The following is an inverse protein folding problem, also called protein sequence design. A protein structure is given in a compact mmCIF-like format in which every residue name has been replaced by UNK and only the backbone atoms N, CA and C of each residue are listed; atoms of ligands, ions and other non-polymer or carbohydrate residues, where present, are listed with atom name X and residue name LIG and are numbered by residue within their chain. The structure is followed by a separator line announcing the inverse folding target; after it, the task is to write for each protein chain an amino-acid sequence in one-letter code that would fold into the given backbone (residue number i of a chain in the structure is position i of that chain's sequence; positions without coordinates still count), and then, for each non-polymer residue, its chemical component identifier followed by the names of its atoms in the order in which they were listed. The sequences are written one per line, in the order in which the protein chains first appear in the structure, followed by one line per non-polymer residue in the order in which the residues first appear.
data_IF_526724248662
#
_entry.id   IF_526724248662
#
_cell.length_a   1.000
_cell.length_b   1.000
_cell.length_c   1.000
_cell.angle_alpha   90.00
_cell.angle_beta   90.00
_cell.angle_gamma   90.00
#
_symmetry.space_group_name_H-M   'P 1'
#
loop_
_entity.id
_entity.type
_entity.pdbx_description
1 polymer ?
#
# COMPACT_ATOMS: atom_id res chain seq x y z
N UNK A 1 17.61 -5.81 -25.59
CA UNK A 1 17.47 -7.35 -26.55
C UNK A 1 18.45 -7.45 -27.39
N UNK A 2 19.11 -7.74 -26.91
CA UNK A 2 20.37 -8.42 -28.40
C UNK A 2 21.41 -9.07 -27.19
N UNK A 3 21.33 -9.56 -25.46
CA UNK A 3 22.00 -10.30 -25.00
C UNK A 3 21.18 -11.35 -24.49
N UNK A 4 20.54 -12.12 -24.96
CA UNK A 4 19.68 -12.97 -24.82
C UNK A 4 19.93 -14.21 -25.81
N UNK A 5 21.02 -14.44 -26.05
CA UNK A 5 21.92 -14.77 -27.25
C UNK A 5 22.59 -15.86 -26.42
N UNK A 6 22.73 -16.73 -25.88
CA UNK A 6 23.93 -17.78 -25.29
C UNK A 6 23.55 -18.28 -24.37
N UNK A 7 22.62 -19.12 -24.28
CA UNK A 7 22.46 -20.25 -23.19
C UNK A 7 21.37 -21.04 -23.74
N UNK A 8 21.82 -21.97 -24.58
CA UNK A 8 20.70 -22.66 -24.89
C UNK A 8 21.94 -24.38 -25.26
N UNK A 9 21.51 -25.21 -23.94
CA UNK A 9 22.30 -26.11 -23.99
C UNK A 9 21.80 -26.99 -24.89
N UNK A 10 22.35 -28.24 -25.04
CA UNK A 10 22.16 -29.71 -25.54
C UNK A 10 20.82 -30.08 -26.22
N UNK A 11 19.71 -29.35 -25.98
CA UNK A 11 18.41 -29.85 -26.61
C UNK A 11 17.94 -29.16 -28.33
N UNK A 12 19.17 -28.22 -28.69
CA UNK A 12 19.24 -27.29 -29.89
C UNK A 12 19.48 -28.55 -31.46
N UNK A 13 20.42 -29.39 -30.64
CA UNK A 13 20.59 -30.59 -31.51
C UNK A 13 19.43 -31.35 -31.76
N UNK A 14 18.57 -31.61 -31.18
CA UNK A 14 17.48 -32.66 -31.11
C UNK A 14 16.39 -31.89 -32.07
N UNK A 15 16.12 -30.56 -31.68
CA UNK A 15 15.20 -30.05 -32.52
C UNK A 15 15.55 -29.46 -33.89
N UNK A 16 17.14 -29.78 -33.97
CA UNK A 16 17.53 -29.92 -35.50
C UNK A 16 17.54 -30.76 -36.57
N UNK A 17 17.62 -31.76 -35.85
CA UNK A 17 17.51 -33.15 -36.28
C UNK A 17 16.37 -33.96 -36.30
N UNK A 18 15.51 -33.06 -35.61
CA UNK A 18 14.05 -33.88 -36.11
C UNK A 18 13.22 -32.91 -36.82
N UNK A 19 13.37 -31.59 -36.89
CA UNK A 19 13.10 -30.49 -38.27
C UNK A 19 13.93 -30.96 -39.71
N UNK A 20 15.08 -31.61 -39.66
CA UNK A 20 15.65 -31.86 -40.82
C UNK A 20 14.81 -33.42 -41.24
N UNK A 21 14.23 -34.10 -40.41
CA UNK A 21 14.17 -35.44 -40.83
C UNK A 21 12.47 -35.20 -40.61
N UNK A 22 11.76 -34.30 -40.64
CA UNK A 22 10.51 -33.59 -41.06
C UNK A 22 10.63 -32.82 -42.71
N UNK A 23 11.74 -32.07 -42.64
CA UNK A 23 11.99 -31.93 -44.42
C UNK A 23 12.08 -32.78 -45.05
N UNK A 24 13.34 -33.68 -44.91
CA UNK A 24 13.47 -34.72 -46.00
C UNK A 24 11.95 -35.99 -45.93
N UNK A 25 10.82 -35.51 -45.01
CA UNK A 25 10.08 -36.20 -45.09
C UNK A 25 8.97 -35.46 -45.90
N UNK A 26 9.21 -34.38 -45.93
CA UNK A 26 8.02 -33.61 -46.97
C UNK A 26 8.97 -33.67 -48.37
N UNK A 27 9.79 -34.12 -48.59
CA UNK A 27 11.05 -33.46 -49.99
C UNK A 27 10.24 -34.79 -51.07
N UNK A 28 9.94 -35.85 -50.25
CA UNK A 28 8.98 -37.37 -51.02
C UNK A 28 7.79 -37.03 -51.16
N UNK A 29 7.09 -36.15 -50.73
CA UNK A 29 5.84 -36.23 -51.05
C UNK A 29 5.36 -35.57 -52.62
N UNK A 30 5.24 -36.45 -53.29
CA UNK A 30 4.31 -36.09 -54.67
C UNK A 30 3.23 -35.18 -54.23
N UNK A 31 3.49 -34.29 -55.14
CA UNK A 31 2.06 -32.86 -54.69
C UNK A 31 1.23 -33.53 -54.84
N UNK A 32 0.01 -33.38 -54.05
CA UNK A 32 -1.32 -33.64 -53.78
C UNK A 32 -2.43 -32.41 -54.08
N UNK A 33 -3.13 -32.26 -54.62
CA UNK A 33 -3.89 -31.60 -55.13
C UNK A 33 -4.19 -30.49 -53.80
N UNK A 34 -4.27 -31.34 -53.20
CA UNK A 34 -4.97 -30.40 -51.58
C UNK A 34 -3.89 -30.50 -50.32
N UNK A 35 -2.51 -29.86 -50.26
CA UNK A 35 -1.49 -29.40 -50.09
C UNK A 35 -1.88 -28.05 -49.24
N UNK A 36 -2.50 -27.09 -50.27
CA UNK A 36 -3.57 -25.81 -49.22
C UNK A 36 -4.12 -26.34 -48.57
N UNK A 37 -5.07 -27.48 -48.42
CA UNK A 37 -6.41 -27.53 -47.68
C UNK A 37 -5.74 -27.79 -46.13
N UNK A 38 -4.01 -29.11 -46.38
CA UNK A 38 -3.83 -29.45 -45.26
C UNK A 38 -3.33 -28.08 -44.79
N UNK A 39 -2.68 -27.26 -44.92
CA UNK A 39 -2.03 -26.27 -44.35
C UNK A 39 -2.70 -25.39 -43.97
N UNK A 40 -3.90 -25.41 -43.90
CA UNK A 40 -5.38 -24.50 -43.55
C UNK A 40 -5.82 -24.56 -42.72
N UNK A 41 -5.95 -26.33 -42.84
CA UNK A 41 -6.46 -26.79 -41.40
C UNK A 41 -5.60 -26.76 -40.11
N UNK A 42 -3.77 -26.83 -40.28
CA UNK A 42 -2.77 -27.14 -39.27
C UNK A 42 -2.97 -25.47 -38.79
N UNK A 43 -3.34 -24.34 -39.79
CA UNK A 43 -3.20 -23.07 -39.51
C UNK A 43 -4.15 -22.38 -38.49
N UNK A 44 -5.70 -22.74 -38.65
CA UNK A 44 -6.27 -23.05 -38.27
C UNK A 44 -6.85 -23.72 -36.80
N UNK A 45 -5.85 -24.79 -36.74
CA UNK A 45 -6.36 -25.50 -35.75
C UNK A 45 -5.27 -24.81 -34.48
N UNK A 46 -3.72 -24.05 -34.70
CA UNK A 46 -2.48 -23.66 -34.24
C UNK A 46 -3.44 -22.21 -33.45
N UNK A 47 -3.70 -21.28 -34.35
CA UNK A 47 -4.50 -20.09 -34.01
C UNK A 47 -5.94 -20.50 -32.87
N UNK A 48 -6.47 -21.52 -33.20
CA UNK A 48 -7.33 -21.74 -32.21
C UNK A 48 -6.90 -22.34 -30.64
N UNK A 49 -5.84 -22.92 -30.57
CA UNK A 49 -4.86 -23.14 -29.64
C UNK A 49 -4.26 -22.12 -29.21
N UNK A 50 -3.46 -21.02 -29.41
CA UNK A 50 -3.07 -19.81 -29.42
C UNK A 50 -3.90 -19.02 -28.97
N UNK A 51 -5.54 -19.22 -28.69
CA UNK A 51 -6.48 -18.28 -28.66
C UNK A 51 -7.13 -18.79 -27.27
N UNK A 52 -6.92 -19.94 -27.15
CA UNK A 52 -7.67 -20.91 -25.93
C UNK A 52 -6.71 -20.12 -24.91
N UNK A 53 -5.22 -20.42 -25.54
CA UNK A 53 -3.93 -20.44 -24.32
C UNK A 53 -4.05 -18.63 -23.86
N UNK A 54 -4.21 -18.09 -24.76
CA UNK A 54 -4.36 -16.22 -24.34
C UNK A 54 -5.63 -16.36 -23.50
N UNK A 55 -6.59 -16.43 -24.20
CA UNK A 55 -8.06 -16.55 -23.16
C UNK A 55 -7.54 -16.95 -21.37
N UNK A 56 -7.06 -18.19 -21.30
CA UNK A 56 -6.72 -18.52 -19.93
C UNK A 56 -5.57 -17.57 -19.67
N UNK A 57 -4.78 -17.61 -20.31
CA UNK A 57 -3.71 -16.60 -19.43
C UNK A 57 -4.42 -15.59 -19.16
N UNK A 58 -4.95 -14.87 -19.89
CA UNK A 58 -5.60 -13.39 -19.75
C UNK A 58 -7.09 -13.60 -18.50
N UNK A 59 -7.58 -14.80 -18.62
CA UNK A 59 -8.29 -15.22 -17.12
C UNK A 59 -7.52 -14.87 -16.23
N UNK A 60 -6.35 -15.70 -16.23
CA UNK A 60 -5.73 -15.65 -15.12
C UNK A 60 -5.06 -14.78 -14.38
N UNK A 61 -4.79 -13.40 -15.72
CA UNK A 61 -4.22 -12.35 -15.70
C UNK A 61 -4.98 -11.43 -14.78
N UNK A 62 -6.33 -11.30 -15.09
CA UNK A 62 -7.38 -10.56 -15.03
C UNK A 62 -8.33 -11.53 -13.60
N UNK A 63 -8.32 -12.64 -13.68
CA UNK A 63 -9.54 -13.34 -12.87
C UNK A 63 -8.84 -13.22 -11.29
N UNK A 64 -8.15 -12.57 -11.02
CA UNK A 64 -7.57 -11.74 -9.37
C UNK A 64 -7.68 -10.50 -9.41
N UNK A 65 -8.18 -9.79 -10.44
CA UNK A 65 -8.21 -8.21 -10.09
C UNK A 65 -9.24 -7.97 -9.63
N UNK A 66 -9.80 -8.38 -8.75
CA UNK A 66 -10.81 -7.35 -8.02
C UNK A 66 -10.99 -5.76 -8.65
N UNK A 67 -12.39 -6.48 -9.33
CA UNK A 67 -12.64 -5.08 -10.22
C UNK A 67 -12.33 -3.56 -9.35
N UNK A 68 -11.56 -3.03 -10.13
CA UNK A 68 -11.16 -1.68 -9.72
C UNK A 68 -12.38 -0.47 -9.64
N UNK A 69 -12.43 -0.15 -8.21
CA UNK A 69 -13.58 1.18 -8.34
C UNK A 69 -15.07 0.66 -8.08
N UNK A 70 -14.75 -0.54 -7.67
CA UNK A 70 -16.59 -1.27 -7.50
C UNK A 70 -17.25 -0.20 -6.84
N UNK A 71 -18.58 0.11 -7.33
CA UNK A 71 -19.37 0.60 -6.69
C UNK A 71 -20.51 -0.11 -6.06
N UNK A 72 -20.36 -0.25 -4.21
CA UNK A 72 -20.98 -0.88 -3.70
C UNK A 72 -22.38 -0.01 -3.23
N UNK A 73 -23.55 -1.07 -3.20
CA UNK A 73 -24.45 -0.45 -2.18
C UNK A 73 -24.74 -0.41 -0.68
N UNK A 74 -25.11 0.76 -0.17
CA UNK A 74 -25.24 0.76 1.04
C UNK A 74 -26.12 -0.84 1.67
N UNK A 75 -27.35 -0.99 0.83
CA UNK A 75 -27.78 -2.87 1.91
C UNK A 75 -26.57 -3.72 2.04
N UNK A 76 -25.90 -3.87 0.69
CA UNK A 76 -24.53 -4.31 0.52
C UNK A 76 -23.76 -4.36 1.90
N UNK A 77 -23.06 -3.30 1.66
CA UNK A 77 -22.16 -2.24 2.96
C UNK A 77 -22.64 -3.11 4.42
N UNK A 78 -24.18 -2.44 4.67
CA UNK A 78 -25.23 -3.04 5.51
C UNK A 78 -24.92 -4.26 6.12
N UNK A 79 -25.37 -5.04 5.22
CA UNK A 79 -25.49 -6.52 5.18
C UNK A 79 -24.05 -7.39 5.56
N UNK A 80 -22.77 -7.00 5.32
CA UNK A 80 -21.55 -7.53 5.23
C UNK A 80 -21.12 -7.08 6.28
N UNK A 81 -21.59 -5.69 7.17
CA UNK A 81 -21.19 -5.73 8.83
C UNK A 81 -21.78 -5.78 9.76
N UNK A 82 -23.15 -6.83 9.46
CA UNK A 82 -24.20 -6.81 10.20
C UNK A 82 -24.78 -5.81 10.87
N UNK A 83 -25.35 -4.82 10.19
CA UNK A 83 -26.14 -3.64 10.08
C UNK A 83 -24.95 -2.66 11.33
N UNK A 84 -23.68 -2.84 10.36
CA UNK A 84 -22.55 -1.63 11.55
C UNK A 84 -22.76 -1.94 12.87
N UNK A 85 -22.90 -3.41 13.43
CA UNK A 85 -22.57 -3.74 14.47
C UNK A 85 -21.45 -3.20 15.29
N UNK A 86 -21.86 -2.91 16.54
CA UNK A 86 -20.37 -2.39 17.38
C UNK A 86 -19.88 -3.41 17.95
N UNK A 87 -19.65 -4.49 17.55
CA UNK A 87 -19.07 -5.24 17.67
C UNK A 87 -17.71 -5.86 16.65
N UNK A 88 -18.60 -5.21 15.32
CA UNK A 88 -17.35 -5.44 14.48
C UNK A 88 -16.83 -4.06 14.31
N UNK A 89 -16.66 -2.83 15.29
CA UNK A 89 -16.19 -1.53 14.97
C UNK A 89 -14.60 -1.78 15.67
N UNK A 90 -13.48 -1.37 14.55
CA UNK A 90 -12.38 -1.41 14.45
C UNK A 90 -12.02 -0.09 14.85
N UNK A 91 -12.74 1.02 14.85
CA UNK A 91 -11.91 2.85 15.33
C UNK A 91 -12.96 3.38 15.14
N UNK A 92 -12.66 4.47 15.40
CA UNK A 92 -13.45 5.31 15.40
C UNK A 92 -12.48 7.17 15.67
N UNK A 93 -12.80 7.79 14.71
CA UNK A 93 -11.66 9.29 14.97
C UNK A 93 -12.42 10.22 14.22
N UNK A 94 -11.84 11.55 13.99
CA UNK A 94 -12.26 12.76 13.02
C UNK A 94 -12.68 12.49 11.65
N UNK A 95 -12.47 10.98 11.02
CA UNK A 95 -13.17 10.66 9.50
C UNK A 95 -13.80 9.79 10.06
N UNK A 96 -14.49 9.44 10.63
CA UNK A 96 -15.52 9.07 10.98
C UNK A 96 -15.13 7.20 11.67
N UNK A 97 -16.20 6.67 11.40
CA UNK A 97 -16.23 4.91 11.88
C UNK A 97 -15.54 3.88 10.98
N UNK A 98 -14.80 2.84 11.34
CA UNK A 98 -14.65 1.54 10.22
C UNK A 98 -15.34 0.64 11.38
N UNK A 99 -15.78 -0.25 10.50
CA UNK A 99 -16.30 -1.41 10.88
C UNK A 99 -15.32 -2.53 10.11
N UNK A 100 -15.38 -3.76 10.62
CA UNK A 100 -15.56 -5.33 9.98
C UNK A 100 -16.31 -5.08 9.30
N UNK A 101 -16.40 -6.61 8.05
CA UNK A 101 -17.23 -6.66 7.15
C UNK A 101 -16.79 -8.08 6.87
N UNK A 102 -17.53 -8.60 6.15
CA UNK A 102 -17.80 -9.81 5.14
C UNK A 102 -18.09 -9.60 3.83
N UNK A 103 -18.11 -9.67 2.56
CA UNK A 103 -18.87 -9.53 1.57
C UNK A 103 -19.38 -11.09 0.73
N UNK A 104 -20.20 -11.05 0.46
CA UNK A 104 -21.06 -12.38 0.25
C UNK A 104 -20.16 -13.36 -0.11
N UNK A 105 -19.01 -12.89 -1.17
CA UNK A 105 -18.36 -13.91 -1.62
C UNK A 105 -16.72 -14.46 -0.82
N UNK A 106 -17.35 -13.83 0.72
CA UNK A 106 -16.44 -14.25 1.84
C UNK A 106 -15.30 -13.60 1.92
N UNK A 107 -14.97 -11.99 0.59
CA UNK A 107 -13.74 -11.47 1.32
C UNK A 107 -14.44 -10.71 2.29
N UNK A 108 -13.29 -10.84 3.04
CA UNK A 108 -13.50 -10.00 4.46
C UNK A 108 -12.76 -8.23 4.14
N UNK A 109 -13.68 -7.42 4.39
CA UNK A 109 -13.40 -6.00 4.22
C UNK A 109 -13.27 -5.07 5.71
N UNK A 110 -12.91 -3.97 5.38
CA UNK A 110 -13.12 -2.78 6.52
C UNK A 110 -13.90 -1.70 5.79
N UNK A 111 -14.74 -1.57 6.38
CA UNK A 111 -16.00 -0.67 5.94
C UNK A 111 -15.50 1.14 6.78
N UNK A 112 -14.89 1.93 5.88
CA UNK A 112 -15.11 3.56 6.38
C UNK A 112 -16.13 4.15 6.67
N UNK A 113 -16.91 4.33 7.15
CA UNK A 113 -18.72 5.28 7.33
C UNK A 113 -17.83 6.59 7.57
N UNK A 114 -17.52 7.40 6.35
CA UNK A 114 -17.48 9.27 6.69
C UNK A 114 -18.69 9.66 7.17
N UNK A 115 -18.31 10.89 7.75
CA UNK A 115 -19.92 11.71 8.60
C UNK A 115 -20.67 12.32 7.15
N UNK A 116 -21.27 12.07 6.67
CA UNK A 116 -22.16 13.31 5.50
C UNK A 116 -22.65 14.55 6.26
N UNK A 117 -22.48 14.76 7.65
CA UNK A 117 -22.80 15.74 7.84
C UNK A 117 -22.05 17.18 8.17
N UNK A 118 -20.34 16.70 7.69
CA UNK A 118 -19.48 18.28 8.04
C UNK A 118 -19.17 17.93 6.56
N UNK A 119 -18.57 19.53 6.07
CA UNK A 119 -17.86 19.47 4.86
C UNK A 119 -16.39 19.22 4.56
N UNK A 120 -15.60 18.45 5.96
CA UNK A 120 -14.26 18.10 6.13
C UNK A 120 -14.62 16.74 5.59
N UNK A 121 -16.04 15.92 5.98
CA UNK A 121 -15.48 14.67 5.68
C UNK A 121 -16.24 14.62 3.99
N UNK A 122 -16.93 15.49 3.79
CA UNK A 122 -17.24 14.98 1.98
C UNK A 122 -15.54 15.56 1.56
N UNK A 123 -15.05 16.40 1.96
CA UNK A 123 -13.69 17.01 1.32
C UNK A 123 -12.63 15.36 1.74
N UNK A 124 -12.35 14.83 2.70
CA UNK A 124 -12.28 14.00 2.67
C UNK A 124 -12.51 12.65 2.16
N UNK A 125 -13.71 12.57 1.67
CA UNK A 125 -14.14 11.29 1.22
C UNK A 125 -13.46 11.80 -0.70
N UNK A 126 -13.83 12.95 -1.23
CA UNK A 126 -13.48 12.86 -2.83
C UNK A 126 -11.95 12.76 -3.15
N UNK A 127 -11.54 13.71 -1.79
CA UNK A 127 -9.79 13.28 -2.08
C UNK A 127 -9.61 11.99 -1.67
N UNK A 128 -9.88 11.14 -0.72
CA UNK A 128 -9.21 9.64 -0.33
C UNK A 128 -9.61 8.93 -1.68
N UNK A 129 -10.54 8.80 -3.20
CA UNK A 129 -11.27 8.26 -3.36
C UNK A 129 -10.33 8.92 -4.49
N UNK A 130 -9.86 10.31 -4.89
CA UNK A 130 -9.31 10.71 -6.07
C UNK A 130 -7.55 10.38 -5.91
N UNK A 131 -7.00 10.56 -4.96
CA UNK A 131 -5.83 10.25 -3.91
C UNK A 131 -5.38 8.26 -4.89
N UNK A 132 -5.85 7.76 -3.98
CA UNK A 132 -6.12 6.55 -3.52
C UNK A 132 -6.45 5.15 -4.82
N UNK A 133 -7.33 6.05 -5.91
CA UNK A 133 -8.00 4.81 -6.65
C UNK A 133 -7.38 4.47 -7.95
N UNK A 134 -5.99 4.67 -7.92
CA UNK A 134 -5.17 4.80 -8.99
C UNK A 134 -3.75 3.83 -8.26
N UNK A 135 -3.68 4.04 -6.84
CA UNK A 135 -2.45 3.46 -6.10
C UNK A 135 -3.09 2.24 -5.93
N UNK A 136 -1.45 1.44 -6.41
CA UNK A 136 -1.28 -0.14 -5.84
C UNK A 136 0.14 -0.29 -5.60
N UNK A 137 0.59 -0.32 -4.54
CA UNK A 137 1.77 -0.79 -3.87
C UNK A 137 1.83 -1.63 -2.71
N UNK A 138 2.42 -2.43 -2.42
CA UNK A 138 2.77 -3.77 -0.96
C UNK A 138 2.42 -3.16 0.13
N UNK A 139 2.99 -1.56 -0.31
CA UNK A 139 2.46 -1.02 1.05
C UNK A 139 2.00 0.38 1.64
N UNK A 140 0.79 0.25 0.22
CA UNK A 140 -0.41 1.07 0.56
C UNK A 140 -1.55 0.20 0.91
N UNK A 141 -2.21 0.81 1.50
CA UNK A 141 -3.46 0.09 1.80
C UNK A 141 -4.52 -0.03 0.53
N UNK A 142 -5.22 -0.84 -0.39
CA UNK A 142 -6.00 -0.99 -1.18
C UNK A 142 -7.48 -0.94 -0.83
N UNK A 143 -7.69 0.37 -1.44
CA UNK A 143 -9.01 0.68 -1.75
C UNK A 143 -9.79 -0.47 -2.92
N UNK A 144 -10.97 -1.04 -2.29
CA UNK A 144 -11.78 -2.02 -3.13
C UNK A 144 -12.76 -1.01 -3.85
N UNK A 145 -13.20 0.27 -3.16
CA UNK A 145 -14.40 0.84 -3.94
C UNK A 145 -15.21 2.10 -2.82
N UNK A 146 -16.23 2.44 -3.02
CA UNK A 146 -17.13 2.96 -2.48
C UNK A 146 -18.37 3.33 -2.89
N UNK A 147 -19.12 3.42 -1.29
CA UNK A 147 -20.37 3.44 -1.64
C UNK A 147 -21.18 5.13 -1.33
N UNK A 148 -21.65 5.74 -2.36
CA UNK A 148 -22.45 7.09 -2.31
C UNK A 148 -23.83 6.86 -3.17
N UNK A 149 -24.61 7.05 -1.70
CA UNK A 149 -26.19 6.94 -1.51
C UNK A 149 -26.66 7.66 -0.33
N UNK A 150 -27.33 8.97 -0.82
CA UNK A 150 -28.14 10.06 -0.40
C UNK A 150 -26.86 10.55 0.61
N UNK A 151 -27.24 10.48 1.87
CA UNK A 151 -26.23 11.17 2.96
C UNK A 151 -25.23 10.19 3.38
N UNK A 152 -24.89 8.77 2.40
CA UNK A 152 -24.44 7.94 3.00
C UNK A 152 -23.13 7.62 2.27
N UNK A 153 -21.67 7.78 2.75
CA UNK A 153 -20.60 8.17 2.00
C UNK A 153 -19.86 6.68 3.13
N UNK A 154 -19.23 5.89 1.73
CA UNK A 154 -18.48 4.71 2.24
C UNK A 154 -17.51 4.25 1.58
N UNK A 155 -16.20 3.91 2.33
CA UNK A 155 -14.77 3.70 1.55
C UNK A 155 -15.04 2.11 1.82
N UNK A 156 -14.12 1.24 1.11
CA UNK A 156 -14.05 -0.18 0.98
C UNK A 156 -12.90 -0.32 0.88
N UNK A 157 -12.17 -1.00 1.87
CA UNK A 157 -10.78 -1.26 1.76
C UNK A 157 -10.94 -3.08 2.26
N UNK A 158 -9.30 -3.49 1.96
CA UNK A 158 -8.85 -4.68 2.42
C UNK A 158 -9.03 -4.23 3.96
N UNK A 159 -9.48 -5.57 4.25
CA UNK A 159 -8.88 -6.05 5.74
C UNK A 159 -7.49 -6.17 6.37
N UNK A 160 -7.10 -5.39 7.43
CA UNK A 160 -5.76 -5.28 7.96
C UNK A 160 -5.54 -6.51 9.37
N UNK A 161 -5.02 -7.71 9.58
CA UNK A 161 -6.02 -8.17 10.43
C UNK A 161 -5.09 -8.09 11.65
N UNK A 162 -3.90 -7.35 12.03
CA UNK A 162 -3.02 -6.95 13.17
C UNK A 162 -3.09 -5.43 13.71
N UNK A 163 -4.40 -4.82 12.66
CA UNK A 163 -5.20 -3.43 13.04
C UNK A 163 -3.61 -2.36 12.96
N UNK A 164 -3.85 -1.13 13.33
CA UNK A 164 -2.43 -0.78 13.44
C UNK A 164 -1.50 0.07 14.20
N UNK A 165 -0.14 0.02 13.69
CA UNK A 165 0.94 0.07 14.78
C UNK A 165 1.04 0.63 15.48
N UNK A 166 0.23 1.65 16.04
CA UNK A 166 0.20 2.18 17.26
C UNK A 166 -0.58 0.96 18.26
N UNK A 167 -1.54 0.30 17.66
CA UNK A 167 -2.15 -0.64 18.42
C UNK A 167 -1.25 -1.98 18.83
N UNK A 168 -0.24 -1.81 17.86
CA UNK A 168 0.96 -3.24 17.94
C UNK A 168 2.07 -2.69 18.86
N UNK A 169 1.99 -1.37 18.59
CA UNK A 169 3.44 -1.01 19.65
C UNK A 169 2.91 -0.77 21.19
N UNK A 170 1.60 -0.03 21.10
CA UNK A 170 1.30 0.42 22.84
C UNK A 170 0.11 -0.13 23.68
N UNK A 171 -0.51 -1.34 22.48
CA UNK A 171 -1.53 -2.18 23.00
C UNK A 171 -2.72 -1.23 23.21
N UNK A 172 -4.32 -1.58 23.65
CA UNK A 172 -5.33 -1.08 23.45
C UNK A 172 -5.09 -0.47 24.95
N UNK A 173 -5.38 0.69 25.37
CA UNK A 173 -5.62 1.62 26.60
C UNK A 173 -6.47 1.19 27.28
N UNK A 174 -5.69 0.70 28.53
CA UNK A 174 -6.34 0.08 29.67
C UNK A 174 -6.59 -1.15 29.51
N UNK A 175 -5.97 -1.97 27.93
CA UNK A 175 -5.99 -3.92 28.21
C UNK A 175 -4.37 -4.36 28.19
N UNK A 176 -4.13 -4.76 29.29
CA UNK A 176 -2.51 -5.54 29.49
C UNK A 176 -2.49 -6.83 29.07
N UNK A 177 -3.38 -6.93 28.35
CA UNK A 177 -3.80 -8.70 27.01
C UNK A 177 -3.62 -8.16 26.01
N UNK A 178 -2.36 -8.98 25.94
CA UNK A 178 -1.66 -8.46 24.46
C UNK A 178 -1.28 -7.68 23.27
N UNK A 179 -0.22 -6.89 23.96
CA UNK A 179 1.03 -6.36 22.68
C UNK A 179 1.08 -7.55 22.08
N UNK A 180 0.90 -7.25 20.99
CA UNK A 180 1.72 -7.98 19.60
C UNK A 180 3.24 -7.99 20.09
N UNK A 181 4.04 -8.73 20.96
CA UNK A 181 5.43 -8.74 20.89
C UNK A 181 6.15 -8.37 19.45
N UNK A 182 6.26 -7.65 18.91
CA UNK A 182 7.27 -7.00 18.12
C UNK A 182 9.01 -7.25 18.43
N UNK A 183 9.29 -8.16 17.60
CA UNK A 183 10.71 -8.20 17.92
C UNK A 183 11.16 -7.05 17.00
N UNK A 184 12.75 -6.78 17.14
CA UNK A 184 13.84 -5.95 16.51
C UNK A 184 14.06 -6.10 15.33
N UNK A 185 13.55 -7.39 14.43
CA UNK A 185 13.74 -7.70 12.96
C UNK A 185 12.42 -7.32 12.26
N UNK A 186 11.13 -7.71 13.24
CA UNK A 186 9.80 -7.16 12.52
C UNK A 186 10.17 -5.68 12.47
N UNK A 187 10.32 -4.78 13.57
CA UNK A 187 10.44 -3.18 14.02
C UNK A 187 10.78 -2.75 12.81
N UNK A 188 12.40 -3.33 12.03
CA UNK A 188 13.04 -3.11 10.91
C UNK A 188 12.17 -3.24 9.69
N UNK A 189 11.55 -4.37 9.63
CA UNK A 189 11.03 -4.46 8.70
C UNK A 189 9.95 -3.20 8.44
N UNK A 190 8.91 -3.21 9.38
CA UNK A 190 7.88 -2.51 9.11
C UNK A 190 8.37 -0.98 8.90
N UNK A 191 9.18 -0.58 9.32
CA UNK A 191 10.29 0.86 8.78
C UNK A 191 10.42 1.24 7.60
N UNK A 192 11.42 -0.39 7.27
CA UNK A 192 11.31 -0.67 5.37
C UNK A 192 9.92 -0.60 4.48
N UNK A 193 9.07 -1.05 5.16
CA UNK A 193 7.81 -1.07 4.62
C UNK A 193 7.27 0.25 4.50
N UNK A 194 7.03 1.09 5.38
CA UNK A 194 6.61 2.62 5.69
C UNK A 194 7.46 3.40 4.56
N UNK A 195 8.99 3.43 4.45
CA UNK A 195 9.63 4.18 3.88
C UNK A 195 9.70 3.62 2.23
N UNK A 196 9.41 2.52 1.56
CA UNK A 196 9.23 2.07 0.37
C UNK A 196 7.74 2.58 0.04
N UNK A 197 6.61 2.67 1.17
CA UNK A 197 5.75 3.19 0.49
C UNK A 197 5.47 4.51 0.27
N UNK A 198 6.43 5.10 0.94
CA UNK A 198 6.37 7.00 0.96
C UNK A 198 7.69 7.21 -0.18
N UNK A 199 8.25 6.27 -0.91
CA UNK A 199 9.05 6.61 -1.50
C UNK A 199 8.40 6.37 -2.89
N UNK A 200 7.36 5.59 -2.64
CA UNK A 200 6.55 4.88 -4.01
C UNK A 200 5.60 6.70 -4.60
N UNK A 201 5.12 6.86 -3.16
CA UNK A 201 4.28 8.21 -2.94
C UNK A 201 4.80 9.30 -3.64
N UNK A 202 6.23 9.61 -3.01
CA UNK A 202 6.95 10.84 -3.62
C UNK A 202 7.63 10.93 -5.17
N UNK A 203 7.81 9.89 -5.48
CA UNK A 203 9.04 9.37 -6.62
C UNK A 203 8.66 8.59 -7.83
N UNK A 204 7.91 7.27 -7.00
CA UNK A 204 7.91 6.20 -7.90
C UNK A 204 6.71 6.26 -8.76
N UNK A 205 5.56 6.70 -8.09
CA UNK A 205 4.07 7.45 -8.84
C UNK A 205 4.49 8.16 -9.93
N UNK A 206 2.76 7.65 -10.53
CA UNK A 206 3.00 9.01 -12.05
C UNK A 206 2.83 10.31 -11.59
N UNK A 207 2.16 10.87 -10.37
CA UNK A 207 1.45 11.83 -10.03
C UNK A 207 1.48 11.73 -8.34
N UNK A 208 2.77 13.19 -7.92
CA UNK A 208 3.50 13.22 -6.56
C UNK A 208 2.82 13.31 -5.65
N UNK A 209 2.60 12.85 -4.65
CA UNK A 209 1.74 12.68 -3.76
C UNK A 209 2.38 12.79 -2.06
N UNK A 210 2.23 13.91 -1.50
CA UNK A 210 2.41 13.98 -0.13
C UNK A 210 1.19 13.61 0.91
N UNK A 211 1.59 12.53 1.81
CA UNK A 211 0.66 12.12 2.37
C UNK A 211 0.39 12.82 3.49
N UNK A 212 0.90 13.90 4.00
CA UNK A 212 0.58 15.15 5.13
C UNK A 212 -0.26 14.53 7.00
N UNK A 213 -0.16 12.97 6.58
CA UNK A 213 -0.92 12.48 8.38
C UNK A 213 -0.40 10.99 8.16
N UNK A 214 1.41 11.40 7.92
CA UNK A 214 1.83 10.35 8.52
C UNK A 214 2.06 9.83 10.42
N UNK A 215 1.55 8.94 10.85
CA UNK A 215 1.38 8.49 12.10
C UNK A 215 1.57 6.75 12.29
N UNK A 216 1.97 6.54 13.68
CA UNK A 216 1.66 5.21 13.88
C UNK A 216 0.19 4.01 13.85
N UNK A 217 -1.08 5.46 13.78
CA UNK A 217 -2.52 4.89 13.86
C UNK A 217 -2.63 4.76 12.13
N UNK A 218 -2.27 5.32 11.36
CA UNK A 218 -2.67 5.35 9.90
C UNK A 218 -1.53 4.71 8.74
N UNK A 219 -0.80 3.46 9.96
CA UNK A 219 0.57 2.19 9.02
C UNK A 219 -0.57 1.21 9.79
N UNK A 220 -0.98 0.29 8.70
CA UNK A 220 -1.66 -0.99 9.56
C UNK A 220 -0.94 -1.88 8.93
N UNK A 221 -1.11 -3.24 9.81
CA UNK A 221 -0.34 -4.62 9.55
C UNK A 221 -1.03 -5.25 9.05
N UNK A 222 -1.05 -6.18 7.73
CA UNK A 222 -1.56 -7.25 7.83
C UNK A 222 -1.00 -8.49 8.66
N UNK A 223 -1.66 -9.70 8.30
CA UNK A 223 -1.20 -10.64 8.78
C UNK A 223 0.05 -11.33 9.30
N UNK A 224 0.58 -10.89 7.77
CA UNK A 224 2.43 -11.00 8.09
C UNK A 224 3.04 -10.10 8.55
N UNK A 225 2.44 -8.97 9.13
CA UNK A 225 3.36 -7.86 10.30
C UNK A 225 3.68 -6.88 8.85
N UNK A 226 3.72 -7.00 7.48
CA UNK A 226 3.91 -5.93 6.47
C UNK A 226 3.25 -4.51 6.71
N UNK A 227 3.87 -3.88 6.49
CA UNK A 227 3.49 -2.21 7.29
C UNK A 227 2.55 -1.99 5.90
N UNK A 228 1.49 -1.02 6.04
CA UNK A 228 0.70 -0.50 4.75
C UNK A 228 0.28 0.72 5.29
N UNK A 229 0.62 1.80 4.73
CA UNK A 229 0.27 3.61 4.73
C UNK A 229 -1.46 3.32 4.54
N UNK A 230 -2.04 3.90 5.50
CA UNK A 230 -3.59 4.08 4.90
C UNK A 230 -3.81 5.69 5.49
N UNK A 231 -4.84 6.07 4.89
CA UNK A 231 -6.37 7.38 5.35
C UNK A 231 -5.16 8.83 4.51
N UNK A 232 -5.57 8.55 3.33
CA UNK A 232 -5.28 9.45 2.20
C UNK A 232 -6.06 10.95 2.46
N UNK A 233 -7.32 10.96 3.17
CA UNK A 233 -8.13 12.25 3.55
C UNK A 233 -7.61 13.44 3.58
N UNK A 234 -6.24 13.40 3.91
CA UNK A 234 -5.59 14.72 3.85
C UNK A 234 -4.36 14.98 3.11
N UNK A 235 -3.98 14.04 1.62
CA UNK A 235 -2.93 13.90 0.82
C UNK A 235 -3.60 15.03 -0.45
N UNK A 236 -2.32 15.06 -0.99
CA UNK A 236 -1.98 16.39 -1.68
C UNK A 236 -1.55 16.12 -2.87
N UNK A 237 -1.67 16.16 -3.72
CA UNK A 237 -0.50 16.31 -5.28
C UNK A 237 0.05 17.52 -5.22
N UNK A 238 1.48 17.03 -5.65
CA UNK A 238 3.02 17.94 -6.47
C UNK A 238 3.19 18.03 -7.45
N UNK A 239 2.85 19.31 -8.20
CA UNK A 239 3.25 19.29 -9.48
C UNK A 239 4.10 19.49 -9.78
N UNK A 240 5.35 18.88 -10.42
CA UNK A 240 6.71 18.74 -11.00
C UNK A 240 7.60 19.75 -10.50
N UNK A 241 7.18 21.23 -11.27
CA UNK A 241 7.87 22.26 -11.00
C UNK A 241 7.61 23.25 -9.71
N UNK A 242 6.57 22.41 -8.78
CA UNK A 242 6.41 22.69 -7.86
C UNK A 242 7.85 22.98 -6.44
N UNK A 243 8.22 23.82 -6.25
CA UNK A 243 9.02 24.02 -5.13
C UNK A 243 8.58 23.62 -3.80
N UNK A 244 7.08 23.76 -3.51
CA UNK A 244 6.20 23.61 -2.85
C UNK A 244 5.04 23.83 -2.68
N UNK A 245 4.12 23.28 -2.08
CA UNK A 245 2.62 23.23 -2.26
C UNK A 245 1.97 23.84 -1.09
N UNK A 246 1.74 25.48 -0.76
CA UNK A 246 1.03 26.45 -0.37
C UNK A 246 -0.04 26.08 -0.01
N UNK A 247 -0.86 25.35 1.31
CA UNK A 247 -1.61 24.93 1.52
C UNK A 247 -2.05 25.43 3.23
N UNK A 248 -2.93 25.21 3.57
CA UNK A 248 -3.54 25.55 4.75
C UNK A 248 -2.92 24.23 5.87
N UNK A 249 -2.79 24.07 7.28
CA UNK A 249 -1.66 23.40 7.66
C UNK A 249 -3.37 22.71 8.42
N UNK A 250 -2.74 21.36 7.84
CA UNK A 250 -3.34 20.04 9.15
C UNK A 250 -2.77 19.12 8.95
N UNK A 251 -2.96 18.12 9.37
CA UNK A 251 -2.00 17.41 10.41
C UNK A 251 -2.22 16.81 11.88
N UNK A 252 -1.55 16.03 12.47
CA UNK A 252 -1.49 15.46 13.37
C UNK A 252 -0.19 16.17 14.27
N UNK A 253 -0.48 16.90 15.19
CA UNK A 253 0.59 17.65 15.92
C UNK A 253 1.50 16.84 17.04
N UNK A 254 2.55 16.87 16.85
CA UNK A 254 3.57 15.99 17.18
C UNK A 254 4.08 15.44 16.29
N UNK A 255 3.49 15.42 15.24
CA UNK A 255 4.23 14.54 13.52
C UNK A 255 4.55 15.46 12.85
N UNK A 256 3.59 16.46 12.84
CA UNK A 256 3.74 17.55 11.49
C UNK A 256 5.19 18.33 11.62
N UNK A 257 6.19 18.19 10.65
CA UNK A 257 7.25 19.12 10.49
C UNK A 257 7.02 20.94 10.79
N UNK A 258 7.99 21.58 11.37
CA UNK A 258 8.73 22.85 11.95
C UNK A 258 7.92 23.75 10.71
N UNK A 259 8.50 23.57 9.21
CA UNK A 259 8.34 24.30 8.03
C UNK A 259 7.32 24.38 7.83
N UNK A 260 6.28 23.27 8.01
CA UNK A 260 5.12 23.04 7.36
C UNK A 260 4.03 23.67 8.24
N UNK A 261 4.38 23.49 9.37
CA UNK A 261 3.28 23.91 10.71
C UNK A 261 3.11 26.02 10.46
N UNK A 262 4.73 26.47 10.40
CA UNK A 262 4.76 27.58 10.72
C UNK A 262 3.98 28.28 9.28
N UNK A 263 4.72 27.79 8.23
CA UNK A 263 4.39 28.25 6.66
C UNK A 263 3.58 28.31 5.96
N UNK A 264 2.63 26.84 6.41
CA UNK A 264 2.17 25.97 5.44
C UNK A 264 2.49 25.28 3.93
N UNK A 265 4.48 25.72 3.62
CA UNK A 265 4.93 25.13 2.73
C UNK A 265 4.78 23.52 2.83
N UNK A 266 3.99 22.83 2.17
CA UNK A 266 4.33 21.71 2.35
C UNK A 266 5.30 20.90 1.19
N UNK A 267 6.17 20.22 2.02
CA UNK A 267 6.68 19.39 0.78
C UNK A 267 6.68 17.97 1.09
N UNK A 268 7.23 16.78 0.35
CA UNK A 268 7.14 15.48 0.39
C UNK A 268 8.43 15.22 1.60
N UNK A 269 8.99 15.99 2.17
CA UNK A 269 9.90 16.11 3.62
C UNK A 269 9.20 16.46 4.59
N UNK A 270 7.89 17.05 4.67
CA UNK A 270 6.82 16.85 5.82
C UNK A 270 6.28 15.37 5.88
N UNK A 271 6.36 14.34 5.16
CA UNK A 271 6.16 13.01 5.28
C UNK A 271 7.37 12.34 5.75
N UNK A 272 8.96 12.87 4.88
CA UNK A 272 9.98 12.55 6.23
C UNK A 272 10.39 12.38 7.93
N UNK A 273 9.88 13.96 7.69
CA UNK A 273 9.97 13.81 9.51
C UNK A 273 8.75 13.45 10.13
N UNK A 274 7.55 13.23 9.78
CA UNK A 274 6.64 12.64 10.34
C UNK A 274 7.12 11.16 10.12
N UNK A 275 8.07 10.36 9.51
CA UNK A 275 8.32 9.23 9.63
C UNK A 275 9.47 8.84 10.39
N UNK A 276 10.17 10.17 10.75
CA UNK A 276 10.92 10.49 11.43
C UNK A 276 10.63 10.09 12.86
N UNK A 277 9.52 10.49 13.49
CA UNK A 277 8.65 10.31 14.64
C UNK A 277 8.19 8.86 14.55
N UNK A 278 7.68 8.35 13.58
CA UNK A 278 7.23 7.14 13.99
C UNK A 278 8.35 6.08 13.80
N UNK A 279 9.36 6.09 13.47
CA UNK A 279 10.66 5.26 13.67
C UNK A 279 10.93 5.13 15.14
N UNK A 280 10.96 6.68 15.86
CA UNK A 280 10.83 7.02 17.13
C UNK A 280 10.23 5.98 18.30
N UNK A 281 9.15 6.22 17.68
CA UNK A 281 8.09 5.08 18.10
C UNK A 281 8.15 3.62 17.94
N UNK A 282 8.14 3.15 17.16
CA UNK A 282 8.76 2.57 16.96
C UNK A 282 9.89 1.36 17.66
N UNK A 283 11.30 2.50 17.65
CA UNK A 283 12.67 1.69 18.18
C UNK A 283 11.84 1.98 19.66
N UNK A 284 11.65 2.78 19.94
CA UNK A 284 11.22 3.34 21.73
C UNK A 284 9.99 2.37 22.31
N UNK A 285 9.00 1.64 21.68
CA UNK A 285 7.94 1.11 22.12
C UNK A 285 7.24 2.48 22.80
N UNK A 286 7.57 3.51 22.73
CA UNK A 286 6.63 5.27 23.29
C UNK A 286 6.01 5.52 22.68
N UNK A 287 4.77 6.26 22.67
CA UNK A 287 3.70 7.12 22.46
C UNK A 287 4.42 8.49 22.42
N UNK A 288 4.06 9.34 20.98
CA UNK A 288 4.53 10.40 21.30
C UNK A 288 3.85 11.54 21.73
N UNK A 289 2.26 11.00 21.15
CA UNK A 289 1.55 12.20 21.82
C UNK A 289 0.83 12.04 23.07
N UNK A 290 1.71 10.67 24.07
CA UNK A 290 1.70 11.10 25.51
C UNK A 290 2.36 12.31 26.17
N UNK A 291 2.29 13.00 26.42
CA UNK A 291 2.59 13.86 27.00
C UNK A 291 3.13 13.69 28.16
N UNK A 292 4.20 13.22 28.55
CA UNK A 292 4.58 12.78 29.95
C UNK A 292 5.52 14.39 30.08
N UNK A 293 5.60 15.11 30.73
CA UNK A 293 5.61 15.89 32.23
C UNK A 293 7.04 15.09 33.47
N UNK A 294 8.15 14.08 32.42
CA UNK A 294 8.70 13.82 33.50
C UNK A 294 10.26 13.82 32.43
N UNK A 295 10.70 15.01 33.66
CA UNK A 295 12.07 15.25 32.98
C UNK A 295 12.27 16.08 31.81
N UNK A 296 11.40 17.08 31.88
CA UNK A 296 11.58 18.49 30.96
C UNK A 296 11.28 18.04 29.42
N UNK A 297 10.76 17.16 29.04
CA UNK A 297 10.83 16.83 27.64
C UNK A 297 9.88 16.64 27.19
N UNK A 298 9.04 17.49 26.01
CA UNK A 298 7.42 17.68 25.73
C UNK A 298 6.93 16.38 24.96
N UNK A 299 8.06 15.99 24.19
CA UNK A 299 7.97 14.75 22.84
C UNK A 299 9.08 13.72 23.27
N UNK A 300 8.69 12.96 21.92
CA UNK A 300 10.18 12.23 21.96
C UNK A 300 11.49 12.57 20.64
N UNK A 301 11.09 13.47 20.30
CA UNK A 301 12.33 14.03 19.76
C UNK A 301 12.85 15.41 20.72
N UNK A 302 12.18 15.55 21.58
CA UNK A 302 13.11 16.39 23.00
C UNK A 302 13.69 15.23 23.62
N UNK A 303 13.35 14.43 23.96
CA UNK A 303 14.11 13.14 24.66
C UNK A 303 15.06 12.83 23.92
N UNK A 304 15.27 12.19 22.83
CA UNK A 304 16.97 11.98 21.76
C UNK A 304 17.26 13.59 22.20
N UNK A 305 17.12 14.79 22.01
CA UNK A 305 17.64 15.55 21.90
C UNK A 305 18.28 16.00 23.26
N UNK A 306 17.96 15.60 24.46
CA UNK A 306 18.03 15.13 26.01
C UNK A 306 19.47 14.24 25.81
N UNK A 307 19.02 13.01 25.27
CA UNK A 307 19.97 11.96 24.98
C UNK A 307 21.43 12.20 24.45
N UNK A 308 21.39 12.98 23.53
CA UNK A 308 22.74 13.29 22.73
C UNK A 308 24.25 14.12 23.70
N UNK A 309 23.55 14.29 24.44
CA UNK A 309 24.36 14.87 25.63
C UNK A 309 25.11 13.10 26.37
N UNK A 310 24.54 12.38 26.36
CA UNK A 310 25.43 10.57 26.60
C UNK A 310 25.49 10.15 25.39
N UNK A 311 26.79 8.96 26.02
CA UNK A 311 27.69 8.12 24.63
C UNK A 311 26.07 7.67 23.75
N UNK A 312 25.20 7.17 24.33
CA UNK A 312 23.96 5.83 23.58
C UNK A 312 23.66 6.50 22.86
N UNK A 313 23.61 7.64 22.31
CA UNK A 313 23.26 8.51 21.17
C UNK A 313 24.23 8.06 20.15
N UNK A 314 25.66 7.92 19.90
CA UNK A 314 26.09 7.81 18.96
C UNK A 314 25.80 6.38 18.35
N UNK A 315 25.28 5.37 18.83
CA UNK A 315 24.96 4.05 18.57
C UNK A 315 23.56 4.22 17.89
N UNK A 316 22.52 4.87 18.82
CA UNK A 316 21.26 4.96 18.22
C UNK A 316 21.24 6.24 16.71
N UNK A 317 21.98 7.19 16.78
CA UNK A 317 22.30 7.84 15.24
C UNK A 317 22.45 6.78 14.39
N UNK A 318 23.88 6.02 15.11
CA UNK A 318 24.38 4.98 13.98
C UNK A 318 23.30 3.70 13.62
N UNK A 319 22.03 3.65 13.84
CA UNK A 319 20.97 2.95 13.62
C UNK A 319 20.02 3.47 13.10
N UNK A 320 19.79 4.25 13.39
CA UNK A 320 18.92 5.37 12.68
C UNK A 320 19.58 6.05 11.37
N UNK A 321 20.89 6.45 11.72
CA UNK A 321 21.35 7.02 10.22
C UNK A 321 21.60 5.22 9.47
N UNK A 322 21.44 4.17 9.82
CA UNK A 322 21.52 3.14 8.85
C UNK A 322 20.35 3.03 8.10
N UNK A 323 18.95 3.04 8.86
CA UNK A 323 17.60 3.48 8.28
C UNK A 323 17.55 4.71 7.18
N UNK A 324 18.23 5.45 7.56
CA UNK A 324 18.47 6.56 7.04
C UNK A 324 19.11 6.72 5.75
N UNK A 325 20.14 6.01 6.02
CA UNK A 325 21.58 6.07 5.13
C UNK A 325 21.14 5.11 3.70
N UNK A 326 20.17 3.46 4.09
CA UNK A 326 18.94 3.11 3.58
C UNK A 326 18.33 4.07 2.74
N UNK A 327 18.48 5.30 2.81
CA UNK A 327 17.51 6.49 2.04
C UNK A 327 18.51 7.18 0.78
N UNK A 328 19.28 7.28 1.52
CA UNK A 328 20.45 7.89 0.82
C UNK A 328 21.41 7.27 -0.42
N UNK A 329 21.51 5.94 -0.68
CA UNK A 329 21.73 4.73 -1.62
C UNK A 329 20.56 4.31 -2.30
N UNK A 330 19.22 5.08 -2.53
CA UNK A 330 18.28 4.73 -3.10
C UNK A 330 17.86 5.99 -4.20
#
# INVERSE_FOLDING_TARGET
MVSMFVKMSSNSYLFLVSTWYVMLFISEYKKPSNLHIVIGVVASMLCLIFSIVVFFYWRRYFGHKSRRGGTFTFRQLKAATNNFNSANKLGEGGFGSVYKGQLSNGTIIAVKQLSSRSRQGNREFVNEIGMISGLQHPNLVQLFGCCVEGSQLLLVYEYMENNCLAHALFGKQGSETSTLKLDWETRQKICVGIARGLAFLHEESTIKIVHRDIKATNVLLDRQLNAKISDFGLAKLKEEDDTHISTRVAGTVGYMAPEYALWGHLTEKADVYSFGVVALEIASGRNNARYRAKNDCVCLLDLVSCLRTVRLARLWIGSCLAVLSCWIEF
#
